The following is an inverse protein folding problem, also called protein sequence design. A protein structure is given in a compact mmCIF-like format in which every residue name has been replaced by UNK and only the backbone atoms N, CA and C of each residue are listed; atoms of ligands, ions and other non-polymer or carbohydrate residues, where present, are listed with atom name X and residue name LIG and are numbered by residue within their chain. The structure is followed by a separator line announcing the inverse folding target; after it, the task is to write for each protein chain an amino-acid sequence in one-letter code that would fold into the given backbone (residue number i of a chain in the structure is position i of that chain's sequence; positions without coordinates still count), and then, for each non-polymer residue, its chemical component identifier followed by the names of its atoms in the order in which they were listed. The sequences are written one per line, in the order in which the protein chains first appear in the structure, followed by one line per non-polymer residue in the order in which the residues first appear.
data_IF_276953822902
#
_entry.id   IF_276953822902
#
_cell.length_a   1.000
_cell.length_b   1.000
_cell.length_c   1.000
_cell.angle_alpha   90.00
_cell.angle_beta   90.00
_cell.angle_gamma   90.00
#
_symmetry.space_group_name_H-M   'P 1'
#
loop_
_entity.id
_entity.type
_entity.pdbx_description
1 polymer ?
#
# COMPACT_ATOMS: atom_id res chain seq x y z
N UNK A 1 8.12 4.10 10.34
CA UNK A 1 7.64 5.29 11.34
C UNK A 1 6.88 6.21 10.30
N UNK A 2 5.45 6.55 10.75
CA UNK A 2 4.94 7.44 9.81
C UNK A 2 5.22 8.99 9.69
N UNK A 3 5.53 9.40 8.54
CA UNK A 3 6.28 11.15 8.52
C UNK A 3 5.25 11.53 9.52
N UNK A 4 5.94 13.07 9.71
CA UNK A 4 4.78 14.33 10.54
C UNK A 4 4.23 15.07 8.70
N UNK A 5 2.70 15.34 8.96
CA UNK A 5 2.08 15.95 7.92
C UNK A 5 1.35 15.20 6.89
N UNK A 6 1.66 13.22 6.90
CA UNK A 6 1.35 12.59 6.18
C UNK A 6 -0.10 12.67 6.10
N UNK A 7 -1.33 12.91 7.21
CA UNK A 7 -2.38 13.14 7.46
C UNK A 7 -3.23 13.81 6.46
N UNK A 8 -2.37 15.21 6.32
CA UNK A 8 -3.06 16.30 5.39
C UNK A 8 -2.47 15.90 4.09
N UNK A 9 -1.36 14.95 3.57
CA UNK A 9 -0.82 14.84 2.34
C UNK A 9 -1.54 13.86 1.48
N UNK A 10 -2.53 12.66 2.49
CA UNK A 10 -3.26 11.39 2.40
C UNK A 10 -4.89 12.47 2.34
N UNK A 11 -4.95 13.19 3.04
CA UNK A 11 -6.49 14.10 2.75
C UNK A 11 -6.39 14.71 1.39
N UNK A 12 -5.42 15.04 1.16
CA UNK A 12 -5.42 15.90 -0.50
C UNK A 12 -5.58 14.83 -1.92
N UNK A 13 -5.25 13.98 -1.51
CA UNK A 13 -5.61 12.87 -2.37
C UNK A 13 -7.15 13.11 -3.08
N UNK A 14 -8.07 13.05 -2.59
CA UNK A 14 -9.14 13.25 -3.18
C UNK A 14 -9.75 11.80 -3.40
N UNK A 15 -9.23 10.63 -2.47
CA UNK A 15 -9.60 9.09 -2.85
C UNK A 15 -10.56 8.48 -1.47
N UNK A 16 -11.28 7.44 -1.14
CA UNK A 16 -11.79 6.75 -0.57
C UNK A 16 -11.57 6.22 0.76
N UNK A 17 -9.95 5.75 -0.22
CA UNK A 17 -8.54 4.89 0.20
C UNK A 17 -7.72 5.99 -0.22
N UNK A 18 -6.94 6.41 0.82
CA UNK A 18 -5.54 6.87 0.24
C UNK A 18 -4.06 6.30 1.32
N UNK A 19 -3.38 5.85 0.66
CA UNK A 19 -2.30 5.50 1.36
C UNK A 19 -0.72 6.13 0.41
N UNK A 20 0.06 6.13 1.82
CA UNK A 20 1.92 6.34 2.02
C UNK A 20 1.94 5.27 1.26
N UNK A 21 3.34 5.01 1.17
CA UNK A 21 4.59 3.99 0.81
C UNK A 21 4.37 3.55 2.00
N UNK A 22 4.07 2.52 2.28
CA UNK A 22 4.07 1.14 3.34
C UNK A 22 5.53 0.27 3.12
N UNK A 23 6.62 -0.05 3.11
CA UNK A 23 7.61 -0.67 3.30
C UNK A 23 8.06 -1.26 4.34
N UNK A 24 7.76 -2.71 4.02
CA UNK A 24 7.62 -4.14 5.07
C UNK A 24 8.31 -4.90 4.09
N UNK A 25 9.05 -6.18 4.69
CA UNK A 25 9.76 -7.36 4.67
C UNK A 25 8.48 -8.20 3.77
N UNK A 26 8.44 -8.56 2.89
CA UNK A 26 8.20 -9.65 2.18
C UNK A 26 8.97 -11.14 1.64
N UNK A 27 7.87 -12.37 1.47
CA UNK A 27 8.81 -13.34 0.97
C UNK A 27 8.67 -13.37 -0.04
N UNK A 28 9.99 -13.11 -1.04
CA UNK A 28 9.94 -13.02 -2.54
C UNK A 28 10.61 -14.41 -2.73
N UNK A 29 10.22 -15.80 -3.69
CA UNK A 29 10.81 -16.43 -4.09
C UNK A 29 11.60 -17.16 -2.94
N UNK A 30 11.52 -17.83 -1.75
CA UNK A 30 12.34 -18.19 -0.89
C UNK A 30 13.07 -16.64 -0.34
N UNK A 31 12.94 -15.47 -0.14
CA UNK A 31 13.65 -14.89 0.20
C UNK A 31 13.07 -13.65 0.35
N UNK A 32 13.82 -12.99 1.84
CA UNK A 32 12.95 -11.76 2.31
C UNK A 32 13.56 -10.68 1.51
N UNK A 33 12.68 -9.99 1.02
CA UNK A 33 13.11 -8.60 0.33
C UNK A 33 12.21 -7.40 0.94
N UNK A 34 12.64 -5.98 1.14
CA UNK A 34 11.82 -5.25 1.23
C UNK A 34 11.12 -4.35 -0.04
N UNK A 35 9.91 -4.34 -0.32
CA UNK A 35 8.99 -3.77 -0.94
C UNK A 35 7.50 -3.33 -0.42
N UNK A 36 7.37 -2.35 -1.56
CA UNK A 36 5.90 -1.08 -1.08
C UNK A 36 4.82 -2.07 -1.22
N UNK A 37 4.21 -1.98 -0.24
CA UNK A 37 2.95 -3.26 0.08
C UNK A 37 2.03 -2.04 -0.98
N UNK A 38 2.22 -2.32 -2.04
CA UNK A 38 1.56 -0.93 -3.06
C UNK A 38 1.15 -2.07 -4.30
N UNK A 39 0.10 -2.20 -4.82
CA UNK A 39 -0.46 -3.00 -5.57
C UNK A 39 -1.06 -2.15 -7.06
N UNK A 40 -0.37 -2.40 -7.91
CA UNK A 40 -1.06 -1.61 -9.03
C UNK A 40 -1.88 -2.57 -10.19
N UNK A 41 -2.80 -2.64 -11.11
CA UNK A 41 -3.33 -3.13 -12.10
C UNK A 41 -2.25 -3.64 -13.28
N UNK A 42 -2.22 -4.94 -13.57
CA UNK A 42 -1.22 -5.70 -14.36
C UNK A 42 -2.05 -6.37 -15.71
N UNK A 43 -3.22 -7.21 -15.43
CA UNK A 43 -4.03 -7.35 -16.67
C UNK A 43 -5.44 -7.07 -15.59
N UNK A 44 -6.42 -7.32 -16.59
CA UNK A 44 -7.76 -7.18 -16.23
C UNK A 44 -7.98 -7.93 -14.52
N UNK A 45 -7.39 -9.27 -14.66
CA UNK A 45 -7.37 -10.10 -13.18
C UNK A 45 -6.34 -10.32 -12.40
N UNK A 46 -5.48 -9.89 -12.48
CA UNK A 46 -4.05 -9.45 -12.28
C UNK A 46 -3.70 -8.39 -11.73
N UNK A 47 -2.84 -8.10 -10.35
CA UNK A 47 -2.49 -6.89 -10.23
C UNK A 47 -0.64 -7.38 -9.53
N UNK A 48 0.22 -6.57 -10.07
CA UNK A 48 1.38 -6.40 -9.59
C UNK A 48 2.12 -5.62 -8.24
N UNK A 49 2.87 -5.95 -7.27
CA UNK A 49 3.75 -5.25 -6.45
C UNK A 49 4.14 -3.87 -7.05
N UNK A 50 4.34 -2.99 -6.96
CA UNK A 50 5.48 -1.28 -7.17
C UNK A 50 6.99 -1.88 -7.20
N UNK A 51 7.78 -1.13 -7.65
CA UNK A 51 9.17 -1.47 -7.51
C UNK A 51 9.73 -0.53 -6.80
N UNK A 52 10.44 -0.65 -6.14
CA UNK A 52 11.34 0.60 -5.05
C UNK A 52 11.66 1.73 -6.40
N UNK A 53 12.14 1.54 -7.58
CA UNK A 53 12.00 2.41 -8.68
C UNK A 53 10.93 2.86 -9.32
N UNK A 54 9.71 2.75 -9.02
CA UNK A 54 8.25 3.04 -9.26
C UNK A 54 7.98 4.35 -8.18
N UNK A 55 8.52 3.87 -6.88
CA UNK A 55 7.79 4.82 -6.03
C UNK A 55 8.65 6.09 -5.57
N UNK A 56 10.15 6.24 -6.02
CA UNK A 56 11.21 6.98 -5.96
C UNK A 56 10.56 8.48 -6.29
N UNK A 57 10.00 8.62 -7.49
CA UNK A 57 9.50 9.97 -8.13
C UNK A 57 8.14 10.20 -7.05
N UNK A 58 7.54 11.45 -6.59
CA UNK A 58 6.56 11.60 -5.85
C UNK A 58 5.50 11.41 -7.30
N UNK A 59 4.41 11.34 -6.91
CA UNK A 59 3.30 11.10 -7.32
C UNK A 59 2.34 10.25 -6.80
N UNK A 60 0.82 10.59 -7.54
CA UNK A 60 -0.58 10.10 -6.88
C UNK A 60 -0.63 8.96 -7.93
N UNK A 61 -0.62 7.70 -7.76
CA UNK A 61 -1.26 6.65 -8.41
C UNK A 61 -2.42 5.91 -7.95
N UNK A 62 -3.54 5.51 -9.07
CA UNK A 62 -4.33 4.61 -8.51
C UNK A 62 -3.82 3.13 -8.75
N UNK A 63 -4.30 2.63 -7.57
CA UNK A 63 -3.82 1.26 -6.87
C UNK A 63 -5.45 0.46 -6.78
N UNK A 64 -4.83 -0.98 -6.92
CA UNK A 64 -5.89 -1.91 -6.81
C UNK A 64 -5.75 -2.55 -5.37
N UNK A 65 -4.84 -2.43 -4.58
CA UNK A 65 -4.81 -2.85 -3.18
C UNK A 65 -3.55 -2.38 -2.62
N UNK A 66 -3.77 -1.67 -1.41
CA UNK A 66 -2.40 -1.49 -0.30
C UNK A 66 -2.60 -2.38 1.22
N UNK A 67 -1.39 -2.24 1.78
CA UNK A 67 -1.12 -2.68 2.80
C UNK A 67 -1.88 -1.28 3.99
N UNK A 68 -2.57 -1.64 5.00
CA UNK A 68 -2.76 -0.30 5.80
C UNK A 68 -2.00 0.38 6.91
N UNK A 69 -0.38 -0.10 6.61
CA UNK A 69 0.55 0.61 7.62
C UNK A 69 0.46 2.02 7.32
N UNK A 70 0.18 2.57 6.69
CA UNK A 70 -0.21 4.00 6.26
C UNK A 70 -1.48 4.67 5.19
N UNK A 71 -1.98 4.29 6.00
CA UNK A 71 -3.44 4.28 5.31
C UNK A 71 -4.49 5.12 5.80
N UNK A 72 -5.44 6.09 5.06
CA UNK A 72 -6.61 7.11 5.63
C UNK A 72 -7.91 6.44 4.69
N UNK A 73 -8.72 6.06 5.75
CA UNK A 73 -10.01 5.07 4.92
C UNK A 73 -10.99 5.71 4.97
N UNK A 74 -11.50 6.42 4.33
CA UNK A 74 -13.11 7.29 4.72
C UNK A 74 -14.65 6.74 5.32
N UNK A 75 -14.95 7.06 6.26
CA UNK A 75 -15.67 6.29 7.30
C UNK A 75 -16.32 5.44 6.52
N UNK A 76 -17.32 5.69 5.18
CA UNK A 76 -18.14 5.43 4.21
C UNK A 76 -17.93 4.07 3.74
N UNK A 77 -16.17 4.09 3.58
CA UNK A 77 -16.17 2.64 3.02
C UNK A 77 -16.14 1.65 4.00
N UNK A 78 -15.33 1.81 5.47
CA UNK A 78 -15.92 1.01 6.99
C UNK A 78 -17.44 0.52 6.95
N UNK A 79 -18.23 1.28 5.96
CA UNK A 79 -19.89 1.09 6.57
C UNK A 79 -20.36 0.04 5.32
N UNK A 80 -19.58 -0.06 4.38
CA UNK A 80 -19.78 -0.71 3.48
C UNK A 80 -18.34 -1.83 2.94
N UNK A 81 -17.21 -2.24 3.39
CA UNK A 81 -16.61 -3.08 3.24
C UNK A 81 -16.37 -3.36 4.92
N UNK A 82 -16.18 -4.69 4.99
CA UNK A 82 -15.85 -4.96 5.69
C UNK A 82 -14.55 -5.97 6.32
N UNK A 83 -13.50 -6.07 7.35
CA UNK A 83 -12.64 -6.79 7.57
C UNK A 83 -12.91 -8.43 7.37
N UNK A 84 -12.34 -9.25 6.88
CA UNK A 84 -12.44 -10.19 6.67
C UNK A 84 -11.20 -11.03 7.73
N UNK A 85 -11.71 -12.14 8.78
CA UNK A 85 -10.74 -13.22 9.24
C UNK A 85 -10.58 -14.04 8.30
N UNK A 86 -9.06 -14.26 7.44
CA UNK A 86 -9.44 -15.11 6.90
C UNK A 86 -8.42 -16.35 7.68
N UNK A 87 -8.77 -17.45 7.86
CA UNK A 87 -8.64 -18.33 8.97
C UNK A 87 -7.66 -19.15 8.41
N UNK A 88 -6.91 -19.29 7.27
CA UNK A 88 -6.20 -20.67 6.46
C UNK A 88 -4.47 -19.25 6.05
N UNK A 89 -4.65 -18.01 6.48
CA UNK A 89 -3.83 -16.71 5.60
C UNK A 89 -2.54 -16.94 6.91
N UNK A 90 -1.80 -18.10 7.07
CA UNK A 90 -0.48 -18.11 7.19
C UNK A 90 0.73 -17.19 6.78
N UNK A 91 0.16 -16.59 5.81
CA UNK A 91 1.10 -15.13 5.30
C UNK A 91 0.31 -14.12 5.00
N UNK A 92 -1.23 -14.22 5.81
CA UNK A 92 -1.69 -12.49 6.01
C UNK A 92 -2.49 -12.26 4.96
N UNK A 93 -3.24 -11.55 4.68
CA UNK A 93 -4.14 -11.23 3.58
C UNK A 93 -5.39 -10.05 3.57
N UNK A 94 -5.55 -10.03 5.19
CA UNK A 94 -6.75 -9.03 5.21
C UNK A 94 -6.67 -7.69 4.81
N UNK A 95 -5.89 -7.28 4.57
CA UNK A 95 -5.62 -5.85 4.05
C UNK A 95 -6.10 -5.80 2.75
N UNK A 96 -5.22 -6.83 1.93
CA UNK A 96 -6.10 -7.20 0.45
C UNK A 96 -7.00 -7.05 0.33
N UNK A 97 -7.64 -8.44 1.02
CA UNK A 97 -9.32 -8.64 1.37
C UNK A 97 -10.24 -7.36 1.31
N UNK A 98 -9.84 -6.27 1.87
CA UNK A 98 -10.67 -5.70 2.27
C UNK A 98 -10.24 -4.34 1.43
N UNK A 99 -9.35 -4.21 0.99
CA UNK A 99 -9.19 -3.27 -0.86
C UNK A 99 -9.74 -3.80 -1.61
N UNK A 100 -9.61 -5.18 -1.85
CA UNK A 100 -10.65 -5.46 -3.12
C UNK A 100 -12.14 -5.45 -3.11
N UNK A 101 -12.97 -6.20 -1.44
CA UNK A 101 -14.51 -5.66 -1.44
C UNK A 101 -14.39 -4.17 -1.48
N UNK A 102 -13.54 -3.45 -0.93
CA UNK A 102 -13.94 -2.09 -1.62
C UNK A 102 -14.10 -1.40 -2.66
N UNK A 103 -13.09 -2.20 -3.16
CA UNK A 103 -13.10 -1.68 -5.05
C UNK A 103 -14.07 -2.12 -5.73
N UNK A 104 -14.99 -3.55 -5.38
CA UNK A 104 -15.92 -4.17 -5.59
C UNK A 104 -17.29 -3.51 -5.55
N UNK A 105 -17.09 -2.93 -4.65
CA UNK A 105 -18.07 -1.18 -3.68
C UNK A 105 -18.00 -0.15 -4.44
N UNK A 106 -17.15 -0.07 -5.58
CA UNK A 106 -17.06 0.98 -6.26
C UNK A 106 -15.68 1.97 -5.83
N UNK A 107 -15.42 1.41 -4.11
CA UNK A 107 -14.35 2.67 -3.95
C UNK A 107 -13.05 2.93 -4.32
N UNK A 108 -12.55 4.41 -4.60
CA UNK A 108 -11.72 4.65 -5.28
C UNK A 108 -10.85 4.68 -4.68
N UNK A 109 -9.01 3.59 -4.42
CA UNK A 109 -7.93 3.62 -3.87
C UNK A 109 -6.98 4.39 -4.24
N UNK A 110 -6.33 5.31 -3.88
CA UNK A 110 -5.40 6.40 -4.50
C UNK A 110 -3.83 5.99 -3.40
N UNK A 111 -2.56 5.58 -4.14
CA UNK A 111 -1.55 5.95 -3.48
C UNK A 111 -0.79 7.37 -3.79
N UNK A 112 0.11 8.16 -3.21
CA UNK A 112 0.57 9.01 -2.32
C UNK A 112 2.55 8.59 -2.38
N UNK A 113 3.03 8.94 -3.56
CA UNK A 113 4.68 8.03 -3.28
C UNK A 113 5.53 9.47 -2.37
N UNK A 114 5.24 10.45 -2.01
CA UNK A 114 5.89 11.54 -1.75
C UNK A 114 5.92 11.14 0.06
N UNK A 115 5.01 10.37 0.27
CA UNK A 115 4.82 10.10 1.75
C UNK A 115 5.04 8.03 1.46
N UNK A 116 6.33 8.15 2.54
CA UNK A 116 7.09 6.85 2.77
C UNK A 116 6.73 7.08 4.39
N UNK A 117 7.35 5.34 4.47
CA UNK A 117 7.36 4.56 5.58
C UNK A 117 7.12 3.29 5.82
N UNK A 118 8.17 2.73 6.98
CA UNK A 118 8.78 1.88 6.90
C UNK A 118 8.02 0.92 8.35
N UNK A 119 7.83 -0.07 8.23
CA UNK A 119 7.54 -1.34 9.52
C UNK A 119 8.55 -0.78 10.36
N UNK A 120 7.94 -0.55 11.86
CA UNK A 120 8.81 -0.99 13.25
C UNK A 120 9.35 -2.25 13.25
N UNK A 121 10.65 -2.30 12.30
CA UNK A 121 11.53 -3.11 12.41
C UNK A 121 12.85 -3.31 13.32
N UNK A 122 13.65 -4.28 14.17
CA UNK A 122 15.13 -3.89 14.38
C UNK A 122 16.01 -3.34 13.35
N UNK A 123 15.75 -4.28 12.46
CA UNK A 123 16.54 -3.90 11.05
C UNK A 123 16.10 -2.34 10.36
N UNK A 124 17.30 -1.56 9.97
CA UNK A 124 16.81 -0.44 9.46
C UNK A 124 16.42 -1.00 7.59
N UNK A 125 15.31 -0.18 7.14
CA UNK A 125 14.81 -0.33 5.72
C UNK A 125 15.81 0.83 5.28
N UNK A 126 16.99 0.06 4.32
CA UNK A 126 17.85 1.25 3.68
C UNK A 126 17.11 0.80 2.47
N UNK A 127 17.02 1.97 1.67
CA UNK A 127 16.45 2.06 0.15
C UNK A 127 17.56 2.28 -0.81
N UNK A 128 18.36 1.52 -1.33
CA UNK A 128 19.42 2.13 -2.38
C UNK A 128 18.87 2.20 -3.82
N UNK A 129 19.23 3.78 -3.62
CA UNK A 129 18.24 3.68 -5.05
C UNK A 129 19.73 4.41 -5.73
N UNK A 130 19.54 3.50 -7.07
CA UNK A 130 21.05 3.87 -8.30
C UNK A 130 20.56 5.44 -8.64
N UNK A 131 21.85 5.76 -8.31
CA UNK A 131 21.81 7.16 -9.32
C UNK A 131 21.71 7.11 -10.68
N UNK A 132 21.43 7.50 -11.24
CA UNK A 132 20.99 8.00 -13.12
C UNK A 132 22.39 7.94 -13.07
N UNK A 133 22.28 7.25 -14.07
CA UNK A 133 23.50 7.66 -15.13
C UNK A 133 23.35 8.42 -16.50
#
# INVERSE_FOLDING_TARGET
MIPEGAHEQLLSCNADIATGVYLCNQEVNGKMVILPTLYVPFSDDEARVLSVKEIVPDKVIGISACGLGCCLIKRGVLEKAAFRHLTDSSTGGEDMAFCLDAAQAGFLLKAITAVKCDHLSPQRVVLRVPSKE
#
